data_IF_444970313062
#
_entry.id   IF_444970313062
#
_cell.length_a   1.000
_cell.length_b   1.000
_cell.length_c   1.000
_cell.angle_alpha   90.00
_cell.angle_beta   90.00
_cell.angle_gamma   90.00
#
_symmetry.space_group_name_H-M   'P 1'
#
loop_
_entity.id
_entity.type
_entity.pdbx_description
1 polymer ?
#
# COMPACT_ATOMS: atom_id res chain seq x y z
N UNK A 1 -50.01 -40.62 -26.78
CA UNK A 1 -48.58 -40.10 -27.25
C UNK A 1 -48.84 -38.85 -25.94
N UNK A 2 -48.10 -39.35 -25.16
CA UNK A 2 -46.31 -39.70 -24.89
C UNK A 2 -45.43 -37.98 -24.99
N UNK A 3 -45.11 -37.32 -23.90
CA UNK A 3 -43.84 -37.23 -23.94
C UNK A 3 -44.16 -35.07 -24.36
N UNK A 4 -44.35 -34.04 -22.85
CA UNK A 4 -44.26 -33.44 -22.64
C UNK A 4 -42.82 -32.81 -21.80
N UNK A 5 -42.21 -32.09 -22.15
CA UNK A 5 -41.42 -30.86 -21.05
C UNK A 5 -40.05 -31.21 -21.29
N UNK A 6 -39.13 -30.78 -21.94
CA UNK A 6 -37.67 -30.64 -21.90
C UNK A 6 -37.58 -29.29 -20.94
N UNK A 7 -36.88 -29.31 -19.88
CA UNK A 7 -36.43 -28.84 -19.05
C UNK A 7 -35.03 -28.50 -19.46
N UNK A 8 -35.35 -26.93 -19.74
CA UNK A 8 -33.83 -26.35 -19.92
C UNK A 8 -33.33 -25.68 -18.24
N UNK A 9 -32.42 -26.27 -18.03
CA UNK A 9 -31.25 -26.24 -17.04
C UNK A 9 -30.26 -24.98 -17.41
N UNK A 10 -30.94 -23.83 -16.69
CA UNK A 10 -30.25 -22.32 -17.02
C UNK A 10 -29.67 -22.87 -15.65
N UNK A 11 -27.84 -22.23 -16.74
CA UNK A 11 -27.09 -22.32 -15.06
C UNK A 11 -27.17 -20.44 -14.81
N UNK A 12 -27.63 -20.91 -13.37
CA UNK A 12 -27.30 -19.15 -12.93
C UNK A 12 -25.73 -19.10 -12.16
N UNK A 13 -24.77 -18.32 -12.97
CA UNK A 13 -23.97 -17.54 -12.89
C UNK A 13 -23.60 -16.80 -11.65
N UNK A 14 -23.10 -17.23 -10.34
CA UNK A 14 -23.65 -16.24 -8.97
C UNK A 14 -21.97 -15.62 -8.92
N UNK A 15 -22.25 -14.52 -9.71
CA UNK A 15 -21.13 -13.46 -9.32
C UNK A 15 -21.01 -13.42 -7.80
N UNK A 16 -20.18 -14.00 -7.24
CA UNK A 16 -20.05 -13.34 -5.82
C UNK A 16 -18.90 -11.64 -5.99
N UNK A 17 -20.16 -10.94 -5.15
CA UNK A 17 -19.80 -9.79 -5.44
C UNK A 17 -19.58 -9.56 -3.94
N UNK A 18 -17.89 -9.68 -3.41
CA UNK A 18 -17.39 -9.24 -2.43
C UNK A 18 -18.15 -7.79 -1.70
N UNK A 19 -18.76 -8.11 -0.68
CA UNK A 19 -19.13 -6.78 0.12
C UNK A 19 -18.08 -5.88 0.47
N UNK A 20 -17.80 -5.26 0.01
CA UNK A 20 -17.57 -4.06 0.59
C UNK A 20 -18.27 -3.12 0.33
N UNK A 21 -19.34 -2.67 0.73
CA UNK A 21 -20.54 -1.71 0.47
C UNK A 21 -20.15 0.11 0.61
N UNK A 22 -18.65 0.03 0.34
CA UNK A 22 -18.12 1.36 0.50
C UNK A 22 -16.83 1.61 -0.65
N UNK A 23 -16.67 0.51 -1.03
CA UNK A 23 -15.33 0.64 -1.70
C UNK A 23 -15.59 -0.09 -3.49
N UNK A 24 -15.44 0.69 -4.49
CA UNK A 24 -15.80 0.03 -6.29
C UNK A 24 -14.48 0.29 -6.36
N UNK A 25 -13.81 -1.17 -6.33
CA UNK A 25 -12.51 -1.82 -6.73
C UNK A 25 -12.64 -2.11 -8.29
N UNK A 26 -13.36 -1.82 -8.97
CA UNK A 26 -13.96 -1.94 -10.11
C UNK A 26 -13.26 -0.29 -10.69
N UNK A 27 -13.06 0.77 -9.78
CA UNK A 27 -12.48 1.80 -10.41
C UNK A 27 -10.83 1.89 -9.98
N UNK A 28 -9.84 1.72 -9.95
CA UNK A 28 -8.77 2.22 -9.20
C UNK A 28 -8.31 3.84 -9.77
N UNK A 29 -8.12 4.45 -8.77
CA UNK A 29 -8.04 5.73 -8.71
C UNK A 29 -6.68 6.22 -8.12
N UNK A 30 -5.80 4.97 -7.09
CA UNK A 30 -4.49 5.01 -7.11
C UNK A 30 -3.65 3.66 -6.92
N UNK A 31 -2.25 3.76 -6.02
CA UNK A 31 -1.83 2.57 -5.97
C UNK A 31 -1.38 3.00 -3.90
N UNK A 32 -0.95 2.44 -3.51
CA UNK A 32 -0.98 1.87 -2.62
C UNK A 32 0.29 1.11 -1.61
N UNK A 33 0.97 1.03 -0.45
CA UNK A 33 2.03 0.56 -0.17
C UNK A 33 1.18 -0.13 0.81
N UNK A 34 1.97 -1.89 1.10
CA UNK A 34 1.39 -3.16 1.86
C UNK A 34 2.38 -3.92 2.95
N UNK A 35 2.05 -3.66 4.43
CA UNK A 35 2.80 -4.75 5.21
C UNK A 35 1.88 -5.96 5.19
N UNK A 36 2.32 -7.19 4.91
CA UNK A 36 1.78 -8.31 5.40
C UNK A 36 2.46 -8.67 6.33
N UNK A 37 2.05 -9.21 6.95
CA UNK A 37 2.70 -10.52 8.36
C UNK A 37 1.91 -11.63 8.80
N UNK A 38 2.72 -12.84 8.56
CA UNK A 38 1.82 -14.08 8.24
C UNK A 38 1.74 -14.75 9.80
N UNK A 39 1.02 -15.46 10.07
CA UNK A 39 1.20 -16.13 11.34
C UNK A 39 0.73 -17.14 11.31
N UNK A 40 1.37 -18.12 10.85
CA UNK A 40 0.75 -19.95 10.87
C UNK A 40 -0.43 -20.18 12.10
N UNK A 41 -1.15 -20.88 11.66
CA UNK A 41 -2.28 -21.64 12.75
C UNK A 41 -1.77 -23.04 12.60
N UNK A 42 -2.51 -23.45 13.71
CA UNK A 42 -2.12 -24.75 13.95
C UNK A 42 -2.51 -26.04 12.55
N UNK A 43 -1.88 -26.77 12.74
CA UNK A 43 -2.01 -27.81 11.31
C UNK A 43 -3.40 -28.95 12.09
N UNK A 44 -4.16 -29.18 11.06
CA UNK A 44 -5.46 -30.02 11.40
C UNK A 44 -4.98 -31.17 10.07
N UNK A 45 -4.78 -32.29 10.68
CA UNK A 45 -5.31 -33.22 9.91
C UNK A 45 -4.40 -33.20 8.19
N UNK A 46 -2.59 -32.77 8.34
CA UNK A 46 -2.46 -32.30 6.96
C UNK A 46 -2.61 -30.98 6.14
N UNK A 47 -3.39 -30.24 6.57
CA UNK A 47 -3.64 -28.85 6.23
C UNK A 47 -3.58 -27.77 6.95
N UNK A 48 -2.53 -26.92 6.63
CA UNK A 48 -1.72 -26.00 7.11
C UNK A 48 -2.70 -24.59 7.02
N UNK A 49 -2.85 -23.60 7.78
CA UNK A 49 -3.06 -22.64 7.89
C UNK A 49 -2.31 -21.19 8.01
N UNK A 50 -2.53 -20.14 7.74
CA UNK A 50 -2.05 -18.63 8.25
C UNK A 50 -2.90 -18.02 8.17
N UNK A 51 -3.12 -16.84 9.29
CA UNK A 51 -3.52 -15.62 9.24
C UNK A 51 -2.59 -14.41 8.52
N UNK A 52 -3.16 -13.74 7.79
CA UNK A 52 -2.51 -12.62 7.35
C UNK A 52 -3.08 -11.81 7.88
N UNK A 53 -1.94 -10.92 8.66
CA UNK A 53 -2.30 -9.48 8.59
C UNK A 53 -1.68 -7.99 7.71
N UNK A 54 -2.42 -7.41 7.39
CA UNK A 54 -2.26 -6.27 6.23
C UNK A 54 -2.54 -5.66 6.89
N UNK A 55 -1.71 -4.27 6.28
CA UNK A 55 -1.59 -3.28 6.57
C UNK A 55 -1.35 -2.53 6.06
N UNK A 56 -2.38 -1.60 4.52
CA UNK A 56 -2.23 -0.44 3.64
C UNK A 56 -1.88 0.80 4.76
N UNK A 57 -0.75 1.16 3.32
CA UNK A 57 -0.68 3.55 3.19
C UNK A 57 -1.53 3.99 3.48
N UNK A 58 -3.04 3.34 2.82
CA UNK A 58 -4.35 3.84 2.20
C UNK A 58 -4.94 4.13 3.19
N UNK A 59 -6.00 5.13 3.80
CA UNK A 59 -6.18 5.51 5.01
C UNK A 59 -7.85 4.11 4.92
N UNK A 60 -8.52 4.13 3.69
CA UNK A 60 -9.33 3.02 3.66
C UNK A 60 -9.88 2.71 1.85
N UNK A 61 -10.51 2.01 1.68
CA UNK A 61 -10.73 1.43 0.58
C UNK A 61 -9.68 1.13 -0.74
N UNK A 62 -8.33 -0.09 0.00
CA UNK A 62 -7.50 -0.08 -0.52
C UNK A 62 -7.98 -1.87 -1.01
N UNK A 63 -7.55 -2.45 -1.95
CA UNK A 63 -7.42 -3.63 -2.24
C UNK A 63 -5.72 -3.85 -2.55
N UNK A 64 -5.87 -5.13 -1.81
CA UNK A 64 -4.69 -5.73 -1.58
C UNK A 64 -4.82 -7.37 -2.49
N UNK A 65 -4.02 -7.04 -3.58
CA UNK A 65 -3.69 -8.35 -4.30
C UNK A 65 -2.34 -9.38 -4.04
N UNK A 66 -2.63 -10.53 -3.72
CA UNK A 66 -1.52 -11.09 -3.52
C UNK A 66 -1.43 -12.55 -3.94
N UNK A 67 -0.13 -13.61 -4.09
CA UNK A 67 -0.35 -15.02 -3.96
C UNK A 67 0.14 -15.40 -3.23
N UNK A 68 -0.35 -16.97 -2.68
CA UNK A 68 0.42 -18.01 -2.14
C UNK A 68 0.50 -19.26 -2.60
N UNK A 69 1.76 -19.30 -2.72
CA UNK A 69 2.51 -20.73 -3.24
C UNK A 69 1.95 -20.23 -4.91
N UNK A 70 1.67 -19.42 -5.84
CA UNK A 70 0.98 -19.46 -7.01
C UNK A 70 -0.33 -19.01 -7.19
N UNK A 71 -0.98 -19.37 -6.04
CA UNK A 71 -2.11 -19.24 -6.21
C UNK A 71 -2.76 -17.78 -5.66
N UNK A 72 -3.83 -17.19 -6.65
CA UNK A 72 -4.05 -15.67 -6.46
C UNK A 72 -5.23 -15.62 -5.19
N UNK A 73 -4.92 -14.11 -4.52
CA UNK A 73 -6.02 -13.94 -3.50
C UNK A 73 -6.30 -12.28 -3.19
N UNK A 74 -7.05 -11.92 -2.79
CA UNK A 74 -7.13 -10.51 -2.35
C UNK A 74 -7.66 -10.18 -1.37
N UNK A 75 -7.75 -9.13 -0.62
CA UNK A 75 -9.00 -8.56 0.61
C UNK A 75 -8.74 -7.11 0.39
N UNK A 76 -9.96 -6.86 0.50
CA UNK A 76 -10.55 -5.38 0.36
C UNK A 76 -10.60 -4.91 1.72
N UNK A 77 -9.90 -3.74 1.52
CA UNK A 77 -10.12 -3.10 3.39
C UNK A 77 -11.08 -2.09 3.24
N UNK A 78 -12.12 -1.77 3.53
CA UNK A 78 -13.28 -1.24 3.07
C UNK A 78 -13.76 -0.50 4.65
N UNK A 79 -12.77 -0.18 5.69
CA UNK A 79 -13.56 0.20 6.90
C UNK A 79 -12.12 0.65 7.94
N UNK A 80 -11.18 0.70 6.79
CA UNK A 80 -10.11 1.12 7.83
C UNK A 80 -8.36 0.98 6.66
N UNK A 81 -7.12 0.82 7.31
CA UNK A 81 -6.36 0.66 6.81
C UNK A 81 -5.39 -0.74 7.15
N UNK A 82 -5.96 -1.84 8.18
CA UNK A 82 -5.96 -2.77 8.38
C UNK A 82 -7.17 -3.88 8.18
N UNK A 83 -6.66 -5.25 8.19
CA UNK A 83 -7.36 -6.36 7.49
C UNK A 83 -6.79 -7.37 8.01
N UNK A 84 -7.71 -8.46 8.45
CA UNK A 84 -7.13 -9.72 8.53
C UNK A 84 -7.90 -10.42 7.40
N UNK A 85 -6.73 -12.21 6.56
CA UNK A 85 -6.89 -12.71 5.74
C UNK A 85 -6.36 -14.10 6.46
N UNK A 86 -7.56 -15.40 5.90
CA UNK A 86 -7.08 -16.24 6.32
C UNK A 86 -6.76 -17.27 5.33
N UNK A 87 -5.66 -18.29 4.89
CA UNK A 87 -5.33 -19.07 3.57
C UNK A 87 -4.78 -20.07 4.84
N UNK A 88 -4.89 -21.36 3.59
CA UNK A 88 -4.78 -22.41 3.82
C UNK A 88 -3.85 -23.16 2.55
N UNK A 89 -2.95 -24.42 2.76
CA UNK A 89 -2.55 -25.20 1.84
C UNK A 89 -2.36 -26.34 2.41
N UNK A 90 -1.14 -27.45 1.56
CA UNK A 90 -0.82 -28.71 1.60
C UNK A 90 0.32 -28.87 2.68
N UNK A 91 1.18 -27.50 2.79
CA UNK A 91 2.54 -27.19 3.87
C UNK A 91 2.45 -26.31 3.97
N UNK A 92 3.43 -26.02 5.19
CA UNK A 92 3.13 -24.72 6.30
C UNK A 92 3.51 -23.55 5.35
N UNK A 93 2.55 -22.34 5.61
CA UNK A 93 2.75 -21.51 4.91
C UNK A 93 3.47 -20.22 6.05
N UNK A 94 4.59 -19.69 4.99
CA UNK A 94 5.29 -18.50 5.88
C UNK A 94 5.62 -17.41 4.79
N UNK A 95 6.16 -16.65 5.22
CA UNK A 95 6.32 -15.26 4.67
C UNK A 95 6.89 -15.35 3.11
N UNK A 96 7.68 -16.33 2.95
CA UNK A 96 8.32 -17.18 1.68
C UNK A 96 7.60 -17.46 0.78
N UNK A 97 6.57 -17.82 1.41
CA UNK A 97 5.16 -18.93 0.11
C UNK A 97 4.21 -17.15 -0.26
N UNK A 98 4.60 -16.16 -0.22
CA UNK A 98 4.13 -15.08 -0.36
C UNK A 98 4.45 -14.10 -1.48
N UNK A 99 3.86 -14.04 -2.33
CA UNK A 99 4.42 -13.18 -4.08
C UNK A 99 3.67 -12.28 -4.64
N UNK A 100 3.63 -11.45 -5.55
CA UNK A 100 3.54 -10.62 -6.36
C UNK A 100 1.98 -9.57 -5.78
N UNK A 101 2.66 -9.40 -4.04
CA UNK A 101 2.14 -8.46 -3.51
C UNK A 101 2.04 -6.87 -3.86
N UNK A 102 0.36 -6.74 -4.46
CA UNK A 102 0.05 -5.17 -5.13
C UNK A 102 -0.65 -4.83 -4.07
N UNK A 103 -1.26 -2.92 -4.32
CA UNK A 103 -1.38 -2.39 -3.52
C UNK A 103 -2.20 -1.40 -4.39
N UNK A 104 -3.96 -1.60 -4.77
CA UNK A 104 -4.37 -0.45 -5.03
C UNK A 104 -5.64 0.35 -4.36
N UNK A 105 -5.93 1.86 -4.46
CA UNK A 105 -6.80 2.63 -4.19
C UNK A 105 -8.11 2.04 -4.96
N UNK A 106 -9.32 1.96 -4.60
CA UNK A 106 -10.32 1.78 -5.03
C UNK A 106 -11.17 3.21 -4.55
N UNK A 107 -12.16 3.36 -5.91
CA UNK A 107 -13.01 4.79 -5.61
C UNK A 107 -14.23 4.41 -4.40
N UNK A 108 -14.22 5.25 -3.44
CA UNK A 108 -15.32 4.90 -2.43
C UNK A 108 -16.93 5.39 -3.21
N UNK A 109 -17.74 4.29 -2.88
CA UNK A 109 -19.14 4.61 -3.27
C UNK A 109 -19.69 5.30 -2.04
N UNK A 110 -20.48 6.24 -2.56
CA UNK A 110 -21.22 7.21 -2.38
C UNK A 110 -20.37 9.06 -2.83
N UNK A 111 -19.04 8.40 -3.22
CA UNK A 111 -18.57 10.39 -3.99
C UNK A 111 -19.31 10.09 -5.57
N UNK A 112 -19.92 11.11 -5.45
CA UNK A 112 -20.45 10.99 -6.53
C UNK A 112 -19.60 11.07 -8.15
N UNK A 113 -20.14 10.28 -8.81
CA UNK A 113 -19.18 9.82 -9.84
C UNK A 113 -18.74 11.73 -10.52
N UNK A 114 -18.21 11.88 -11.44
CA UNK A 114 -17.66 12.48 -12.62
C UNK A 114 -18.07 12.57 -13.36
N UNK A 115 -19.31 13.80 -13.83
CA UNK A 115 -20.20 13.86 -15.51
C UNK A 115 -19.07 13.39 -16.38
N UNK A 116 -18.79 12.01 -17.21
CA UNK A 116 -18.70 11.85 -18.74
C UNK A 116 -18.77 13.01 -19.14
N UNK A 117 -17.70 13.76 -19.47
CA UNK A 117 -17.78 14.80 -20.18
C UNK A 117 -16.46 15.89 -19.95
N UNK A 118 -15.25 15.97 -19.07
CA UNK A 118 -14.24 16.61 -19.25
C UNK A 118 -13.12 15.59 -19.56
N UNK A 119 -13.41 16.17 -21.11
CA UNK A 119 -11.79 16.12 -21.84
C UNK A 119 -10.68 17.00 -21.29
N UNK A 120 -9.40 16.21 -20.85
CA UNK A 120 -8.53 16.69 -20.26
C UNK A 120 -7.91 18.55 -20.40
N UNK A 121 -8.52 18.73 -19.26
CA UNK A 121 -8.23 20.35 -19.43
C UNK A 121 -7.22 20.70 -17.78
N UNK A 122 -6.64 20.88 -18.03
CA UNK A 122 -5.33 21.41 -17.42
C UNK A 122 -5.33 22.40 -16.08
N UNK A 123 -6.74 21.97 -14.85
CA UNK A 123 -7.03 23.20 -13.91
C UNK A 123 -7.80 22.32 -12.96
N UNK A 124 -7.42 21.54 -12.03
CA UNK A 124 -8.70 21.20 -11.04
C UNK A 124 -7.68 20.97 -9.63
N UNK A 125 -7.74 21.79 -8.99
CA UNK A 125 -6.50 22.11 -7.93
C UNK A 125 -6.63 21.03 -6.80
N UNK A 126 -6.36 19.61 -7.25
CA UNK A 126 -5.21 18.74 -5.96
C UNK A 126 -5.45 19.68 -4.54
N UNK A 127 -6.00 19.33 -3.52
CA UNK A 127 -6.06 19.96 -2.70
C UNK A 127 -4.85 20.28 -2.22
N UNK A 128 -4.60 22.04 -2.25
CA UNK A 128 -3.07 22.38 -1.92
C UNK A 128 -2.52 22.09 -0.76
N UNK A 129 -2.06 21.00 -0.31
CA UNK A 129 -1.52 20.69 0.70
C UNK A 129 0.01 21.23 1.09
N UNK A 130 -0.06 22.10 1.91
CA UNK A 130 0.93 22.51 2.66
C UNK A 130 2.16 21.34 3.42
N UNK A 131 2.85 21.10 2.67
CA UNK A 131 3.94 19.86 3.28
C UNK A 131 5.03 20.92 3.65
N UNK A 132 5.50 22.04 3.50
CA UNK A 132 6.63 22.42 4.33
C UNK A 132 6.40 22.51 5.48
N UNK A 133 7.16 22.22 5.99
CA UNK A 133 7.97 22.65 7.52
C UNK A 133 8.69 21.63 8.68
N UNK A 134 8.69 20.73 9.59
CA UNK A 134 9.76 20.37 10.17
C UNK A 134 8.88 19.00 10.10
N UNK A 135 9.78 17.90 10.05
CA UNK A 135 8.91 16.17 9.54
C UNK A 135 9.69 15.35 11.12
N UNK A 136 8.80 14.75 11.18
CA UNK A 136 9.53 13.48 12.88
C UNK A 136 9.67 12.55 11.45
N UNK A 137 10.80 11.67 11.18
CA UNK A 137 11.12 10.18 10.15
C UNK A 137 10.85 9.25 11.51
N UNK A 138 10.83 8.37 11.23
CA UNK A 138 11.27 6.62 11.65
C UNK A 138 11.46 5.85 10.80
N UNK A 139 12.61 5.25 10.42
CA UNK A 139 13.20 4.16 10.33
C UNK A 139 13.11 3.07 11.00
N UNK A 140 12.46 1.89 10.51
CA UNK A 140 12.10 0.48 11.14
C UNK A 140 12.80 -0.77 9.91
N UNK A 141 13.76 -1.15 10.79
CA UNK A 141 14.25 -2.82 10.48
C UNK A 141 14.46 -3.62 10.97
N UNK A 142 14.34 -5.16 11.03
CA UNK A 142 14.90 -6.43 11.59
C UNK A 142 15.28 -6.17 12.87
N UNK A 143 17.11 -5.11 12.67
CA UNK A 143 17.69 -4.92 13.95
C UNK A 143 17.37 -3.61 14.21
N UNK A 144 16.29 -3.21 14.61
CA UNK A 144 15.96 -1.69 15.49
C UNK A 144 15.03 -0.80 14.55
N UNK A 145 15.04 0.21 15.49
CA UNK A 145 14.12 1.34 14.74
C UNK A 145 15.24 2.72 15.37
N UNK A 146 14.68 3.38 14.25
CA UNK A 146 16.18 4.61 13.84
C UNK A 146 14.51 5.98 13.99
N UNK A 147 14.97 7.04 14.79
CA UNK A 147 14.15 9.14 14.59
C UNK A 147 15.50 9.68 14.03
N UNK A 148 14.40 10.42 13.25
CA UNK A 148 15.45 11.57 12.38
C UNK A 148 14.52 12.47 12.42
N UNK A 149 14.94 13.74 11.99
CA UNK A 149 13.90 14.90 11.95
C UNK A 149 14.40 15.10 10.28
N UNK A 150 13.39 15.65 9.53
CA UNK A 150 13.68 16.24 8.13
C UNK A 150 12.58 17.29 7.64
N UNK A 151 13.54 18.16 7.18
CA UNK A 151 12.97 19.43 6.60
C UNK A 151 11.89 19.36 5.26
N UNK A 152 10.84 19.98 4.97
CA UNK A 152 10.50 20.08 3.69
C UNK A 152 10.41 21.11 3.45
N UNK A 153 10.55 21.68 2.15
CA UNK A 153 10.65 23.53 1.65
C UNK A 153 9.73 23.00 0.31
N UNK A 154 8.07 23.56 0.36
CA UNK A 154 7.58 23.47 -0.74
C UNK A 154 7.85 24.67 -1.55
N UNK A 155 8.41 24.87 -3.05
CA UNK A 155 8.47 25.65 -4.10
C UNK A 155 6.98 25.64 -4.51
N UNK A 156 6.31 24.88 -4.90
CA UNK A 156 5.23 24.85 -6.08
C UNK A 156 4.47 23.58 -5.30
N UNK A 157 2.94 23.44 -5.14
CA UNK A 157 1.86 22.74 -5.35
C UNK A 157 2.60 21.20 -5.79
N UNK A 158 2.76 20.23 -4.92
CA UNK A 158 2.91 18.56 -5.50
C UNK A 158 4.33 18.95 -5.69
N UNK A 159 5.06 20.47 -5.60
CA UNK A 159 6.71 20.04 -6.09
C UNK A 159 7.20 20.74 -4.71
N UNK A 160 8.15 19.66 -3.98
CA UNK A 160 8.83 20.48 -2.78
C UNK A 160 10.13 19.61 -2.60
N UNK A 161 11.48 20.25 -2.09
CA UNK A 161 12.56 19.82 -1.79
C UNK A 161 12.41 18.78 0.05
N UNK A 162 13.12 17.64 -0.02
CA UNK A 162 13.42 17.35 1.08
C UNK A 162 14.93 17.58 1.95
N UNK A 163 15.40 17.78 2.95
CA UNK A 163 16.36 18.00 3.22
C UNK A 163 17.02 17.40 5.11
N UNK A 164 17.74 17.57 5.19
CA UNK A 164 18.02 17.00 6.83
C UNK A 164 18.83 15.78 7.16
N UNK A 165 18.59 14.95 7.95
CA UNK A 165 19.32 13.80 8.03
C UNK A 165 18.95 12.68 8.40
N UNK A 166 19.12 11.62 8.39
CA UNK A 166 18.33 10.55 8.47
C UNK A 166 19.42 9.92 9.88
N UNK A 167 18.63 8.56 10.40
CA UNK A 167 19.01 8.26 11.44
C UNK A 167 20.79 7.86 11.47
N UNK A 168 21.00 7.44 10.61
CA UNK A 168 22.77 7.09 10.11
C UNK A 168 23.11 7.34 8.43
N UNK A 169 22.55 8.76 8.09
CA UNK A 169 22.44 9.29 6.55
C UNK A 169 22.13 10.92 7.14
N UNK A 170 23.03 11.53 5.84
CA UNK A 170 22.54 12.71 5.39
C UNK A 170 22.06 12.53 3.89
N UNK A 171 20.97 13.28 4.19
CA UNK A 171 20.04 13.45 2.70
C UNK A 171 21.09 14.40 1.60
N UNK A 172 21.27 13.76 0.91
CA UNK A 172 22.30 14.29 -0.39
C UNK A 172 21.04 14.82 -1.62
N UNK A 173 20.03 14.67 -1.84
CA UNK A 173 18.73 14.37 -2.62
C UNK A 173 17.42 14.05 -1.99
N UNK A 174 16.32 15.01 -2.20
CA UNK A 174 15.01 14.67 -1.35
C UNK A 174 14.38 15.66 -2.19
N UNK A 175 12.70 14.28 -2.88
CA UNK A 175 11.94 15.32 -3.62
C UNK A 175 10.68 14.72 -3.43
N UNK A 176 9.79 15.78 -3.46
CA UNK A 176 7.69 15.49 -3.80
C UNK A 176 7.77 15.68 -4.93
N UNK A 177 7.14 15.10 -5.86
CA UNK A 177 6.61 15.40 -7.12
C UNK A 177 4.74 14.59 -7.15
N UNK A 178 4.12 15.31 -7.20
CA UNK A 178 2.58 14.93 -7.05
C UNK A 178 2.40 14.40 -5.40
N UNK A 179 2.23 13.31 -5.62
CA UNK A 179 2.04 12.62 -3.94
C UNK A 179 3.24 11.51 -3.94
N UNK A 180 4.28 11.59 -5.19
CA UNK A 180 5.72 10.39 -4.96
C UNK A 180 6.64 11.02 -4.44
N UNK A 181 7.12 10.85 -3.18
CA UNK A 181 8.13 10.70 -2.28
C UNK A 181 9.91 10.11 -2.85
N UNK A 182 10.89 10.97 -3.17
CA UNK A 182 12.16 10.03 -3.27
C UNK A 182 13.19 10.84 -2.43
N UNK A 183 14.04 9.98 -1.87
CA UNK A 183 15.07 10.47 -1.24
C UNK A 183 16.27 9.39 -1.09
N UNK A 184 17.76 10.14 -1.69
CA UNK A 184 18.67 9.66 -1.77
C UNK A 184 19.40 10.11 -0.43
N UNK A 185 20.34 9.63 0.16
CA UNK A 185 21.24 9.78 1.37
C UNK A 185 22.43 8.69 1.29
N UNK A 186 23.40 9.47 2.27
CA UNK A 186 25.12 8.89 2.36
C UNK A 186 24.97 8.86 3.55
N UNK A 187 26.13 8.14 4.05
CA UNK A 187 27.11 8.49 5.13
C UNK A 187 28.64 8.28 4.84
N UNK A 188 29.07 8.38 5.71
CA UNK A 188 30.63 8.59 5.39
C UNK A 188 31.65 7.59 5.00
N UNK A 189 30.96 6.81 5.34
CA UNK A 189 31.50 4.97 5.09
C UNK A 189 30.92 4.70 3.75
N UNK A 190 30.47 5.75 3.31
CA UNK A 190 30.11 5.46 1.61
C UNK A 190 28.55 4.13 1.21
N UNK A 191 28.03 4.11 2.72
CA UNK A 191 26.64 3.61 2.39
C UNK A 191 25.61 4.55 1.73
N UNK A 192 24.53 3.84 0.91
CA UNK A 192 23.98 4.74 0.47
C UNK A 192 22.50 4.30 1.00
N UNK A 193 21.52 5.17 0.93
CA UNK A 193 20.34 4.90 1.43
C UNK A 193 19.43 5.40 0.19
N UNK A 194 18.70 4.85 -0.56
CA UNK A 194 17.65 4.81 -1.15
C UNK A 194 15.97 5.10 -1.00
N UNK A 195 15.82 6.03 -0.27
CA UNK A 195 13.89 5.48 0.28
C UNK A 195 13.37 6.28 -0.94
N UNK A 196 12.12 5.23 -0.81
CA UNK A 196 10.91 5.93 -1.76
C UNK A 196 9.63 5.68 -1.31
N UNK A 197 8.67 6.71 -0.89
CA UNK A 197 7.46 6.73 -0.35
C UNK A 197 5.95 7.73 -1.22
N UNK A 198 5.10 8.02 -0.53
CA UNK A 198 4.06 8.54 -0.75
C UNK A 198 3.91 9.56 0.35
N UNK A 199 2.84 10.71 -0.20
CA UNK A 199 2.32 11.79 0.41
C UNK A 199 1.09 10.92 1.25
N UNK A 200 0.69 10.04 2.37
CA UNK A 200 0.03 9.52 2.53
C UNK A 200 -1.61 10.38 3.37
N UNK A 201 -1.12 11.86 3.74
CA UNK A 201 -2.37 13.11 4.11
C UNK A 201 -1.21 13.95 3.90
N UNK A 202 -2.31 15.16 5.03
CA UNK A 202 -2.05 16.56 5.28
C UNK A 202 -0.56 16.67 6.15
N UNK A 203 -0.23 15.67 6.89
CA UNK A 203 0.68 15.53 7.73
C UNK A 203 1.81 13.95 8.02
N UNK A 204 1.60 13.20 6.25
CA UNK A 204 1.65 11.74 6.94
C UNK A 204 2.77 11.02 5.37
N UNK A 205 3.90 10.82 5.88
CA UNK A 205 4.51 10.36 4.64
C UNK A 205 4.86 9.04 4.72
N UNK A 206 4.73 8.22 3.84
CA UNK A 206 5.07 5.99 4.56
C UNK A 206 5.63 5.88 2.88
N UNK A 207 6.56 4.86 3.38
CA UNK A 207 7.57 4.36 2.15
C UNK A 207 8.58 3.11 2.23
N UNK A 208 9.27 2.72 1.55
CA UNK A 208 10.02 1.60 1.95
C UNK A 208 11.36 2.56 1.56
N UNK A 209 12.68 1.49 1.94
CA UNK A 209 14.42 1.91 1.21
C UNK A 209 14.88 1.18 1.62
N UNK A 210 16.05 1.12 1.07
CA UNK A 210 17.38 -0.24 1.03
C UNK A 210 18.09 0.70 1.33
N UNK A 211 19.21 0.01 1.79
CA UNK A 211 20.71 0.40 2.09
C UNK A 211 21.84 -0.47 1.54
N UNK A 212 23.00 0.43 1.37
CA UNK A 212 24.12 -0.86 0.09
C UNK A 212 24.60 -1.74 1.18
N UNK A 213 24.53 -1.32 2.39
CA UNK A 213 25.39 -2.36 3.40
C UNK A 213 24.25 -3.62 3.93
N UNK A 214 22.91 -3.58 3.06
CA UNK A 214 21.90 -4.32 3.99
C UNK A 214 21.02 -4.33 2.65
N UNK A 215 21.02 -5.46 1.97
CA UNK A 215 20.02 -6.12 1.16
C UNK A 215 18.80 -6.00 1.11
N UNK A 216 17.95 -6.00 2.48
CA UNK A 216 16.48 -5.69 2.41
C UNK A 216 15.73 -4.30 2.70
N UNK A 217 14.83 -5.02 1.88
CA UNK A 217 13.85 -3.87 1.82
C UNK A 217 13.11 -2.99 3.51
N UNK A 218 12.95 -2.01 3.63
CA UNK A 218 12.66 -1.95 4.74
C UNK A 218 11.22 -0.70 4.97
N UNK A 219 10.94 -0.46 5.70
CA UNK A 219 9.82 0.43 5.85
C UNK A 219 9.97 1.72 6.71
N UNK A 220 9.94 2.99 6.18
CA UNK A 220 9.71 4.08 6.72
C UNK A 220 8.43 5.07 6.72
N UNK A 221 8.47 5.90 7.65
CA UNK A 221 7.29 6.84 7.90
C UNK A 221 7.76 8.56 8.11
N UNK A 222 6.97 9.43 8.15
CA UNK A 222 7.63 10.41 8.57
C UNK A 222 5.92 11.15 8.75
N UNK A 223 6.25 11.99 10.04
CA UNK A 223 5.20 12.90 10.16
C UNK A 223 5.14 14.18 10.53
N UNK A 224 4.35 15.50 10.32
CA UNK A 224 4.70 16.72 10.14
C UNK A 224 4.52 16.71 11.79
N UNK A 225 5.65 17.63 12.25
CA UNK A 225 5.44 18.15 13.86
C UNK A 225 4.77 19.48 14.00
#
# INVERSE_FOLDING_TARGET
>A
MRGLIGACLLMVSTIAFGQGNNCDCQQIVGTCAVSVSVIPTESTKGSYGADLKLTSSAPICSKVDYYVDGTPYFTILSQGNRGEDRVFGQKPITRANLSSISCQICKQAGTPADNPGRTASPDQPSQKIDLSGTWNSVQTCSFGTGTSTITITQTNPGDASISGRLANATIDSGRIEGDTVTIQASNWLGNQVQMEGRVVGPGRISGTYTQTASAGVRQWSATKT
#
